data_IF_127841048707
#
_entry.id   IF_127841048707
#
_cell.length_a   1.000
_cell.length_b   1.000
_cell.length_c   1.000
_cell.angle_alpha   90.00
_cell.angle_beta   90.00
_cell.angle_gamma   90.00
#
_symmetry.space_group_name_H-M   'P 1'
#
loop_
_entity.id
_entity.type
_entity.pdbx_description
1 polymer ?
#
# COMPACT_ATOMS: atom_id res chain seq x y z
N UNK A 1 -7.46 -0.58 -6.36
CA UNK A 1 -7.35 -1.75 -7.06
C UNK A 1 -7.66 -2.38 -8.29
N UNK A 2 -8.49 -1.73 -9.34
CA UNK A 2 -8.88 -1.87 -10.54
C UNK A 2 -7.35 -1.27 -11.33
N UNK A 3 -6.88 -0.23 -11.30
CA UNK A 3 -5.85 0.25 -11.88
C UNK A 3 -4.94 -1.02 -11.34
N UNK A 4 -4.28 -1.53 -10.64
CA UNK A 4 -3.21 -2.49 -10.02
C UNK A 4 -3.60 -3.71 -11.01
N UNK A 5 -4.84 -3.89 -10.79
CA UNK A 5 -5.25 -4.96 -11.56
C UNK A 5 -5.42 -5.13 -12.49
N UNK A 6 -5.53 -3.94 -13.56
CA UNK A 6 -5.07 -3.79 -14.98
C UNK A 6 -3.56 -3.82 -15.07
N UNK A 7 -2.78 -3.10 -14.80
CA UNK A 7 -1.22 -3.24 -15.51
C UNK A 7 -0.67 -4.39 -15.11
N UNK A 8 -1.36 -5.16 -13.63
CA UNK A 8 -0.77 -6.84 -13.72
C UNK A 8 -1.34 -7.69 -14.81
N UNK A 9 -2.25 -7.15 -15.24
CA UNK A 9 -3.19 -8.18 -16.35
C UNK A 9 -2.39 -7.90 -17.59
N UNK A 10 -1.41 -6.84 -18.18
CA UNK A 10 -1.14 -6.90 -19.42
C UNK A 10 0.52 -7.65 -19.47
N UNK A 11 0.19 -8.18 -20.29
CA UNK A 11 1.41 -8.92 -20.71
C UNK A 11 2.68 -8.79 -20.97
N UNK A 12 3.90 -9.02 -20.42
CA UNK A 12 4.89 -8.11 -20.61
C UNK A 12 5.98 -7.31 -21.53
N UNK A 13 5.36 -7.45 -22.82
CA UNK A 13 5.88 -7.00 -24.16
C UNK A 13 5.46 -5.41 -23.89
N UNK A 14 3.51 -5.36 -23.82
CA UNK A 14 2.85 -4.40 -24.00
C UNK A 14 3.45 -3.35 -22.23
N UNK A 15 3.85 -3.71 -21.01
CA UNK A 15 4.19 -3.30 -20.10
C UNK A 15 5.07 -2.60 -19.98
N UNK A 16 6.01 -3.14 -21.12
CA UNK A 16 7.50 -2.57 -21.41
C UNK A 16 7.50 -1.37 -22.51
N UNK A 17 6.63 -1.94 -23.63
CA UNK A 17 6.34 -0.73 -24.00
C UNK A 17 5.49 0.80 -23.75
N UNK A 18 4.90 0.71 -23.12
CA UNK A 18 4.11 2.03 -21.76
C UNK A 18 5.26 2.39 -20.81
N UNK A 19 6.30 1.91 -19.99
CA UNK A 19 7.35 2.47 -19.36
C UNK A 19 8.37 2.61 -20.38
N UNK A 20 8.77 2.60 -21.68
CA UNK A 20 9.88 2.67 -22.48
C UNK A 20 10.05 4.18 -22.57
N UNK A 21 9.39 4.85 -22.71
CA UNK A 21 9.36 6.50 -22.49
C UNK A 21 10.39 6.84 -21.45
N UNK A 22 9.87 6.14 -20.02
CA UNK A 22 10.22 6.71 -18.31
C UNK A 22 11.59 6.26 -18.52
N UNK A 23 11.84 4.71 -19.08
CA UNK A 23 12.95 4.61 -18.91
C UNK A 23 14.10 4.56 -19.96
N UNK A 24 13.94 5.11 -20.96
CA UNK A 24 14.57 5.76 -22.00
C UNK A 24 15.23 7.02 -20.72
N UNK A 25 14.52 8.14 -20.55
CA UNK A 25 14.77 9.29 -19.51
C UNK A 25 15.87 9.16 -18.51
N UNK A 26 15.38 7.72 -17.66
CA UNK A 26 15.37 7.33 -16.42
C UNK A 26 17.41 6.72 -16.86
N UNK A 27 17.52 6.51 -17.73
CA UNK A 27 18.38 5.39 -18.26
C UNK A 27 19.49 6.31 -18.74
N UNK A 28 19.05 7.21 -19.19
CA UNK A 28 19.69 8.84 -19.90
C UNK A 28 20.38 9.42 -18.86
N UNK A 29 19.76 9.70 -18.11
CA UNK A 29 19.66 10.56 -16.89
C UNK A 29 20.80 9.58 -15.90
N UNK A 30 21.07 8.48 -15.79
CA UNK A 30 21.66 7.58 -15.24
C UNK A 30 23.01 7.11 -15.80
N UNK A 31 22.96 7.42 -17.36
CA UNK A 31 24.40 6.93 -17.91
C UNK A 31 24.14 5.71 -17.81
N UNK A 32 22.94 4.18 -17.31
CA UNK A 32 22.81 3.16 -17.35
C UNK A 32 22.36 2.65 -18.90
N UNK A 33 22.65 1.58 -19.00
CA UNK A 33 22.11 0.55 -19.96
C UNK A 33 20.75 0.67 -19.82
N UNK A 34 19.31 0.30 -20.62
CA UNK A 34 17.70 0.43 -20.46
C UNK A 34 17.78 -0.52 -20.39
N UNK A 35 18.07 -1.90 -20.35
CA UNK A 35 17.35 -3.11 -20.00
C UNK A 35 18.04 -3.04 -17.67
N UNK A 36 18.98 -2.64 -17.65
CA UNK A 36 19.29 -2.54 -16.26
C UNK A 36 18.20 -1.54 -15.34
N UNK A 37 17.73 -0.33 -16.31
CA UNK A 37 16.68 0.61 -15.71
C UNK A 37 15.68 -0.12 -15.89
N UNK A 38 14.84 -0.53 -16.89
CA UNK A 38 13.87 -1.73 -16.78
C UNK A 38 13.08 -1.66 -15.95
N UNK A 39 13.96 -2.84 -15.01
CA UNK A 39 14.24 -3.62 -13.71
C UNK A 39 13.76 -3.12 -13.19
N UNK A 40 14.55 -1.57 -12.67
CA UNK A 40 14.74 -1.36 -11.62
C UNK A 40 12.78 -0.18 -11.50
N UNK A 41 12.59 0.42 -12.58
CA UNK A 41 11.50 1.43 -13.15
C UNK A 41 10.42 0.25 -12.94
N UNK A 42 10.49 -0.70 -12.83
CA UNK A 42 8.95 -1.40 -13.06
C UNK A 42 9.19 -1.67 -11.80
N UNK A 43 9.93 -2.59 -11.05
CA UNK A 43 10.10 -2.67 -9.56
C UNK A 43 9.16 -1.21 -8.27
N UNK A 44 10.27 0.43 -8.86
CA UNK A 44 10.15 1.11 -8.10
C UNK A 44 8.28 1.52 -8.67
N UNK A 45 7.61 1.45 -9.47
CA UNK A 45 6.28 1.47 -10.06
C UNK A 45 5.61 0.64 -8.91
N UNK A 46 6.04 -0.35 -9.01
CA UNK A 46 5.10 -1.70 -8.17
C UNK A 46 5.03 -0.91 -6.42
N UNK A 47 6.01 -0.86 -6.15
CA UNK A 47 6.08 -0.39 -4.42
C UNK A 47 5.26 0.90 -4.67
N UNK A 48 5.26 1.78 -5.23
CA UNK A 48 4.90 2.97 -5.52
C UNK A 48 3.04 2.99 -5.27
N UNK A 49 2.81 1.83 -6.31
CA UNK A 49 0.57 1.54 -6.55
C UNK A 49 0.54 0.66 -5.31
N UNK A 50 1.68 -0.34 -4.33
CA UNK A 50 0.97 -0.63 -3.69
C UNK A 50 1.29 0.42 -1.94
N UNK A 51 2.07 1.01 -2.09
CA UNK A 51 2.32 2.22 -1.21
C UNK A 51 0.77 3.06 -1.31
N UNK A 52 0.32 3.86 -2.24
CA UNK A 52 -1.01 4.31 -2.58
C UNK A 52 -2.04 3.36 -2.73
N UNK A 53 -2.20 2.32 -2.46
CA UNK A 53 -2.90 1.48 -2.04
C UNK A 53 -2.95 1.49 -0.42
N UNK A 54 -1.85 1.30 0.25
CA UNK A 54 -1.44 1.39 1.57
C UNK A 54 -2.44 2.82 1.90
N UNK A 55 -2.19 3.82 1.84
CA UNK A 55 -2.54 5.53 1.98
C UNK A 55 -4.12 4.96 2.06
N UNK A 56 -4.49 4.74 1.17
CA UNK A 56 -5.93 4.81 0.88
C UNK A 56 -6.24 3.55 1.78
N UNK A 57 -5.88 2.59 2.02
CA UNK A 57 -6.69 1.33 2.84
C UNK A 57 -6.59 1.69 4.65
N UNK A 58 -5.64 2.77 4.86
CA UNK A 58 -5.59 3.69 5.73
C UNK A 58 -6.81 4.23 5.89
N UNK A 59 -7.38 5.25 5.25
CA UNK A 59 -8.29 5.96 5.43
C UNK A 59 -9.52 5.40 5.56
N UNK A 60 -9.56 4.42 4.38
CA UNK A 60 -11.11 3.39 4.73
C UNK A 60 -11.39 2.76 5.69
N UNK A 61 -9.90 2.03 5.91
CA UNK A 61 -10.77 1.74 7.60
C UNK A 61 -10.33 2.03 8.75
N UNK A 62 -9.68 3.31 8.35
CA UNK A 62 -10.36 4.61 9.57
C UNK A 62 -11.74 4.93 9.95
N UNK A 63 -12.14 5.38 8.44
CA UNK A 63 -13.26 5.51 8.57
C UNK A 63 -14.54 4.68 8.69
N UNK A 64 -14.13 3.31 8.34
CA UNK A 64 -15.40 2.35 8.80
C UNK A 64 -15.00 2.24 10.36
N UNK A 65 -13.94 2.20 11.39
CA UNK A 65 -13.94 1.71 12.87
C UNK A 65 -14.51 3.01 13.14
N UNK A 66 -14.59 4.36 12.91
CA UNK A 66 -14.67 5.76 13.35
C UNK A 66 -16.60 5.59 12.91
N UNK A 67 -17.12 5.33 11.66
CA UNK A 67 -18.34 4.92 12.02
C UNK A 67 -18.87 3.84 12.92
N UNK A 68 -18.44 2.64 12.86
CA UNK A 68 -18.73 1.16 13.80
C UNK A 68 -18.92 2.05 15.09
N UNK A 69 -17.78 2.95 15.95
CA UNK A 69 -17.38 2.86 17.27
C UNK A 69 -18.98 4.26 17.55
N UNK A 70 -19.23 5.42 16.33
CA UNK A 70 -20.20 6.45 17.00
C UNK A 70 -21.03 5.65 16.53
N UNK A 71 -21.47 4.47 16.33
CA UNK A 71 -22.47 3.63 16.40
C UNK A 71 -22.90 3.32 17.97
N UNK A 72 -21.52 2.92 18.43
CA UNK A 72 -21.46 2.07 19.57
C UNK A 72 -21.50 3.19 21.05
N UNK A 73 -20.87 4.46 20.45
CA UNK A 73 -20.67 5.32 22.08
C UNK A 73 -22.17 5.58 22.25
N UNK A 74 -23.24 5.40 22.08
CA UNK A 74 -24.55 5.68 23.04
C UNK A 74 -24.64 4.81 24.25
N UNK A 75 -23.96 3.82 24.55
CA UNK A 75 -23.82 2.78 25.59
C UNK A 75 -22.80 2.43 26.23
N UNK A 76 -21.86 3.37 26.55
CA UNK A 76 -20.60 2.73 27.37
C UNK A 76 -20.19 3.72 28.43
N UNK A 77 -20.20 3.27 29.78
CA UNK A 77 -19.65 3.51 31.25
C UNK A 77 -18.39 3.74 31.01
N UNK A 78 -17.74 5.24 31.65
CA UNK A 78 -16.02 5.44 31.39
C UNK A 78 -15.19 4.26 32.76
N UNK A 79 -15.26 3.38 32.01
CA UNK A 79 -13.91 2.89 33.33
C UNK A 79 -12.92 2.13 32.19
N UNK A 80 -12.41 1.33 33.52
CA UNK A 80 -10.75 1.01 32.64
C UNK A 80 -10.80 -0.27 31.37
N UNK A 81 -11.74 -0.06 31.15
CA UNK A 81 -11.65 -1.34 29.62
C UNK A 81 -11.65 0.47 28.63
N UNK A 82 -11.99 1.17 28.80
CA UNK A 82 -11.64 2.27 27.42
C UNK A 82 -10.09 1.99 27.23
N UNK A 83 -9.13 1.96 28.20
CA UNK A 83 -8.06 2.35 28.05
C UNK A 83 -7.23 0.82 26.89
N UNK A 84 -7.43 0.05 27.33
CA UNK A 84 -7.53 -1.44 26.48
C UNK A 84 -7.98 -1.47 25.13
N UNK A 85 -9.59 -0.28 25.08
CA UNK A 85 -10.28 -0.20 23.99
C UNK A 85 -9.71 0.57 22.80
N UNK A 86 -8.90 1.17 23.59
CA UNK A 86 -8.02 2.31 22.64
C UNK A 86 -6.56 1.86 21.73
N UNK A 87 -6.25 0.82 22.58
CA UNK A 87 -4.74 0.03 22.48
C UNK A 87 -5.12 -0.73 21.35
N UNK A 88 -6.37 -1.13 21.20
CA UNK A 88 -6.65 -2.79 20.27
C UNK A 88 -6.94 -1.60 19.10
N UNK A 89 -7.51 -0.62 19.49
CA UNK A 89 -7.91 0.28 18.00
C UNK A 89 -6.78 0.78 17.12
N UNK A 90 -5.97 1.47 17.98
CA UNK A 90 -4.46 1.97 17.39
C UNK A 90 -3.82 0.56 16.67
N UNK A 91 -3.85 -0.27 17.46
CA UNK A 91 -3.22 -1.72 16.27
C UNK A 91 -4.14 -2.04 15.01
N UNK A 92 -5.29 -2.12 14.95
CA UNK A 92 -6.58 -2.02 14.22
C UNK A 92 -6.05 -1.22 12.78
N UNK A 93 -6.07 0.05 13.52
CA UNK A 93 -5.66 0.66 12.45
C UNK A 93 -4.42 0.83 11.54
N UNK A 94 -3.49 0.26 11.94
CA UNK A 94 -2.30 -0.15 11.08
C UNK A 94 -2.16 -1.62 10.53
N UNK A 95 -2.81 -2.68 11.75
CA UNK A 95 -2.60 -3.92 11.18
C UNK A 95 -3.69 -4.83 9.91
N UNK A 96 -4.75 -3.92 10.64
CA UNK A 96 -5.93 -4.41 9.40
C UNK A 96 -5.53 -3.61 7.81
N UNK A 97 -5.32 -2.44 7.33
CA UNK A 97 -4.96 -2.32 6.10
C UNK A 97 -3.85 -3.28 5.93
N UNK A 98 -2.45 -3.03 6.53
CA UNK A 98 -1.56 -3.92 5.66
C UNK A 98 -2.13 -5.51 5.75
N UNK A 99 -2.86 -5.90 6.14
CA UNK A 99 -3.11 -7.50 5.84
C UNK A 99 -3.90 -7.53 4.98
N UNK A 100 -4.85 -6.59 4.63
CA UNK A 100 -5.72 -6.53 3.68
C UNK A 100 -5.07 -6.03 2.12
N UNK A 101 -3.94 -5.25 2.04
CA UNK A 101 -3.35 -5.16 1.04
C UNK A 101 -1.86 -6.66 0.99
N UNK A 102 -1.68 -6.83 2.03
CA UNK A 102 -0.83 -8.23 1.84
C UNK A 102 -1.28 -9.11 0.53
N UNK A 103 -2.90 -9.22 1.52
CA UNK A 103 -3.61 -10.14 1.02
C UNK A 103 -3.87 -9.91 -0.80
N UNK A 104 -4.09 -8.69 -1.24
CA UNK A 104 -4.72 -8.17 -2.27
C UNK A 104 -3.22 -8.37 -2.52
N UNK A 105 -1.77 -8.22 -2.51
CA UNK A 105 -0.66 -8.10 -2.94
C UNK A 105 -0.33 -9.27 -3.52
N UNK A 106 -0.63 -10.43 -2.62
CA UNK A 106 -0.24 -12.34 -3.09
C UNK A 106 -1.70 -12.37 -4.15
N UNK A 107 -2.92 -11.80 -3.87
CA UNK A 107 -3.60 -12.56 -5.30
C UNK A 107 -3.05 -11.60 -6.08
N UNK A 108 -2.77 -10.46 -6.57
CA UNK A 108 -1.99 -10.09 -7.84
C UNK A 108 -0.74 -10.74 -8.34
N UNK A 109 0.04 -10.98 -7.64
CA UNK A 109 1.35 -12.03 -8.00
C UNK A 109 0.93 -13.36 -8.71
N UNK A 110 -0.18 -13.92 -7.47
CA UNK A 110 -0.60 -15.35 -8.47
C UNK A 110 -1.66 -15.25 -9.46
N UNK A 111 -2.35 -14.33 -9.98
CA UNK A 111 -2.60 -13.74 -10.85
C UNK A 111 -1.84 -13.30 -11.96
N UNK A 112 -0.66 -13.22 -12.20
CA UNK A 112 0.51 -12.88 -12.49
C UNK A 112 1.09 -14.28 -13.86
N UNK A 113 0.53 -15.40 -12.41
CA UNK A 113 0.63 -16.70 -12.83
C UNK A 113 0.36 -16.87 -14.34
N UNK A 114 -0.84 -16.40 -14.50
CA UNK A 114 -2.13 -16.65 -15.77
C UNK A 114 -2.21 -15.83 -16.97
N UNK A 115 -0.75 -14.53 -16.79
CA UNK A 115 -0.61 -13.74 -17.67
C UNK A 115 1.00 -13.80 -18.74
N UNK A 116 0.77 -13.69 -19.79
CA UNK A 116 1.75 -14.66 -20.73
C UNK A 116 2.96 -13.71 -20.36
N UNK A 117 3.75 -14.21 -20.18
CA UNK A 117 5.78 -13.54 -19.77
C UNK A 117 6.10 -12.99 -18.29
N UNK A 118 4.84 -13.33 -18.12
CA UNK A 118 5.13 -13.08 -16.67
C UNK A 118 5.42 -14.23 -15.51
N UNK A 119 6.20 -14.00 -14.35
CA UNK A 119 6.24 -15.07 -13.26
C UNK A 119 5.69 -15.07 -12.08
N UNK A 120 5.43 -15.61 -11.01
CA UNK A 120 5.08 -15.16 -9.55
C UNK A 120 6.15 -15.41 -9.00
N UNK A 121 6.85 -14.43 -8.22
CA UNK A 121 8.23 -13.93 -7.62
C UNK A 121 7.72 -13.89 -5.67
N UNK A 122 7.74 -14.64 -4.79
CA UNK A 122 7.79 -14.59 -3.57
C UNK A 122 8.12 -13.26 -2.83
N UNK A 123 9.47 -12.73 -3.83
CA UNK A 123 10.51 -11.37 -3.55
C UNK A 123 9.02 -10.24 -4.09
N UNK A 124 8.62 -10.00 -4.40
CA UNK A 124 8.15 -9.77 -5.57
C UNK A 124 6.55 -9.13 -4.36
N UNK A 125 6.04 -10.32 -4.13
CA UNK A 125 4.68 -9.95 -3.00
C UNK A 125 5.43 -9.57 -1.81
N UNK A 126 6.85 -9.77 -1.09
CA UNK A 126 7.43 -8.95 -0.37
C UNK A 126 7.82 -7.53 -0.37
N UNK A 127 7.82 -7.03 -1.78
CA UNK A 127 7.57 -5.91 -1.73
C UNK A 127 6.31 -4.93 -1.88
N UNK A 128 5.68 -5.55 -2.68
CA UNK A 128 4.56 -4.94 -2.86
C UNK A 128 3.40 -4.89 -1.15
N UNK A 129 3.64 -5.94 -0.28
CA UNK A 129 3.66 -6.19 0.97
C UNK A 129 4.50 -4.83 1.79
N UNK A 130 5.61 -4.29 1.42
CA UNK A 130 6.42 -3.50 2.31
C UNK A 130 5.60 -2.33 1.79
N UNK A 131 5.71 -1.98 0.72
CA UNK A 131 4.97 -0.73 -0.05
C UNK A 131 3.50 -0.65 0.59
N UNK A 132 2.83 -1.23 0.71
CA UNK A 132 1.57 -0.98 1.39
C UNK A 132 1.98 -0.79 3.07
N UNK A 133 2.98 -1.52 3.53
CA UNK A 133 3.23 -1.08 5.12
C UNK A 133 3.76 0.78 4.77
N UNK A 134 4.61 0.82 4.55
CA UNK A 134 5.24 2.34 4.05
C UNK A 134 4.46 3.26 3.95
N UNK A 135 2.95 2.75 2.51
CA UNK A 135 1.57 3.94 3.26
C UNK A 135 0.92 3.74 4.26
N UNK A 136 0.91 3.05 4.48
CA UNK A 136 0.20 2.54 6.01
C UNK A 136 0.85 3.40 7.18
N UNK A 137 1.89 3.28 7.58
CA UNK A 137 3.33 3.63 8.20
C UNK A 137 3.52 5.19 8.12
N UNK A 138 3.50 5.71 6.78
CA UNK A 138 3.34 7.43 6.80
C UNK A 138 2.05 7.98 7.09
N UNK A 139 0.80 7.65 7.07
CA UNK A 139 -0.32 8.24 7.08
C UNK A 139 -0.12 8.12 8.62
N UNK A 140 0.03 7.02 9.24
CA UNK A 140 -0.11 7.09 10.98
C UNK A 140 0.97 8.09 11.54
N UNK A 141 2.18 8.18 11.21
CA UNK A 141 3.30 8.80 11.57
C UNK A 141 2.80 10.34 11.05
N UNK A 142 2.29 10.76 9.64
CA UNK A 142 1.84 12.13 9.31
C UNK A 142 0.62 12.52 10.18
N UNK A 143 -0.42 12.13 10.58
CA UNK A 143 -1.74 12.04 11.63
C UNK A 143 -0.94 11.91 13.06
N UNK A 144 -0.40 10.99 13.38
CA UNK A 144 0.21 11.24 15.20
C UNK A 144 1.10 13.07 15.17
N UNK A 145 2.00 13.25 14.41
CA UNK A 145 2.54 14.33 14.46
C UNK A 145 1.71 15.88 14.53
N UNK A 146 0.60 16.00 13.44
CA UNK A 146 -0.19 16.84 13.30
C UNK A 146 -0.87 16.93 14.97
N UNK A 147 -1.54 16.09 15.17
CA UNK A 147 -2.04 15.92 16.82
C UNK A 147 -1.00 16.86 17.61
N UNK A 148 0.19 16.26 17.68
CA UNK A 148 1.25 16.32 18.75
C UNK A 148 1.23 18.00 18.51
N UNK A 149 1.40 18.71 17.52
CA UNK A 149 1.22 20.10 17.22
C UNK A 149 -0.03 20.61 17.32
N UNK A 150 -0.92 20.22 17.44
CA UNK A 150 -2.52 21.14 17.86
C UNK A 150 -2.42 21.08 19.26
N UNK A 151 -1.81 19.91 20.35
CA UNK A 151 -1.92 20.28 21.74
C UNK A 151 -0.64 20.97 22.61
N UNK A 152 -0.16 21.44 21.73
CA UNK A 152 0.85 22.34 22.10
C UNK A 152 0.96 23.64 21.53
N UNK A 153 -0.61 24.46 20.97
CA UNK A 153 -1.34 25.89 20.92
C UNK A 153 -2.43 25.97 21.91
#
# INVERSE_FOLDING_TARGET
MAFIYYQSSLPAILSSEMSGHLERIVAWILGKPSESVTFAVRKAAHVTEFTALGISLFYTVRDFLEWRLGTTNNAVPQDRQTTQMIQTEKLHRIVLPWVIGTVYAVSDEVHQLFVEGRSCEVRDMLLDSAGVAAGVLLMNWLKSHRRNKSDRR
#
